data_IF_506340860823
#
_entry.id   IF_506340860823
#
_cell.length_a   1.000
_cell.length_b   1.000
_cell.length_c   1.000
_cell.angle_alpha   90.00
_cell.angle_beta   90.00
_cell.angle_gamma   90.00
#
_symmetry.space_group_name_H-M   'P 1'
#
loop_
_entity.id
_entity.type
_entity.pdbx_description
1 polymer ?
#
# COMPACT_ATOMS: atom_id res chain seq x y z
N UNK A 1 -37.73 -23.80 32.91
CA UNK A 1 -37.76 -23.36 31.47
C UNK A 1 -36.62 -22.02 31.46
N UNK A 2 -36.32 -21.24 32.24
CA UNK A 2 -35.52 -20.28 32.42
C UNK A 2 -34.10 -20.39 32.29
N UNK A 3 -34.11 -21.71 33.05
CA UNK A 3 -32.25 -22.02 33.22
C UNK A 3 -31.86 -22.83 31.45
N UNK A 4 -32.55 -23.51 31.67
CA UNK A 4 -32.27 -24.17 29.50
C UNK A 4 -31.85 -22.97 28.92
N UNK A 5 -32.98 -22.11 28.84
CA UNK A 5 -32.33 -20.67 27.80
C UNK A 5 -31.39 -20.26 27.88
N UNK A 6 -31.18 -19.84 29.32
CA UNK A 6 -29.59 -19.39 29.75
C UNK A 6 -28.17 -20.52 29.30
N UNK A 7 -28.62 -21.76 29.63
CA UNK A 7 -27.73 -22.44 28.89
C UNK A 7 -27.69 -22.19 27.84
N UNK A 8 -28.72 -22.54 26.46
CA UNK A 8 -28.62 -22.57 25.11
C UNK A 8 -28.27 -21.36 24.57
N UNK A 9 -28.38 -20.22 25.34
CA UNK A 9 -27.60 -18.76 24.97
C UNK A 9 -26.18 -18.31 24.84
N UNK A 10 -25.92 -19.30 26.36
CA UNK A 10 -24.38 -19.33 26.57
C UNK A 10 -23.72 -19.90 25.54
N UNK A 11 -23.97 -21.36 25.41
CA UNK A 11 -23.41 -21.85 24.36
C UNK A 11 -23.38 -21.44 23.00
N UNK A 12 -24.56 -21.22 22.49
CA UNK A 12 -24.61 -20.27 21.09
C UNK A 12 -23.96 -19.14 20.92
N UNK A 13 -23.50 -18.03 22.19
CA UNK A 13 -22.19 -16.87 22.27
C UNK A 13 -21.07 -17.41 21.86
N UNK A 14 -21.04 -18.50 22.83
CA UNK A 14 -19.40 -19.72 22.36
C UNK A 14 -19.16 -20.10 21.32
N UNK A 15 -20.13 -20.47 20.50
CA UNK A 15 -19.99 -20.80 19.16
C UNK A 15 -19.79 -19.55 18.07
N UNK A 16 -20.49 -18.45 18.37
CA UNK A 16 -20.19 -17.54 17.84
C UNK A 16 -19.22 -16.78 17.63
N UNK A 17 -18.76 -17.02 19.32
CA UNK A 17 -16.92 -16.72 19.12
C UNK A 17 -15.97 -16.99 18.41
N UNK A 18 -16.11 -18.65 18.41
CA UNK A 18 -15.31 -19.75 17.91
C UNK A 18 -15.50 -19.66 16.88
N UNK A 19 -16.86 -19.55 15.67
CA UNK A 19 -16.33 -19.02 14.60
C UNK A 19 -15.95 -17.81 13.66
N UNK A 20 -15.87 -16.88 15.17
CA UNK A 20 -15.20 -15.34 14.63
C UNK A 20 -13.78 -15.97 14.64
N UNK A 21 -13.31 -16.32 15.68
CA UNK A 21 -11.81 -16.56 16.09
C UNK A 21 -11.51 -17.25 14.90
N UNK A 22 -11.94 -18.43 14.21
CA UNK A 22 -11.40 -19.60 13.63
C UNK A 22 -11.30 -18.46 11.78
N UNK A 23 -12.84 -17.53 11.57
CA UNK A 23 -12.25 -16.94 10.13
C UNK A 23 -11.05 -16.21 10.36
N UNK A 24 -11.39 -15.04 11.69
CA UNK A 24 -9.80 -14.24 11.78
C UNK A 24 -8.67 -15.22 11.65
N UNK A 25 -8.43 -16.11 12.00
CA UNK A 25 -7.41 -16.75 11.92
C UNK A 25 -6.40 -17.27 10.68
N UNK A 26 -7.62 -18.03 9.89
CA UNK A 26 -7.35 -18.17 8.41
C UNK A 26 -6.96 -16.53 7.60
N UNK A 27 -7.92 -15.63 8.11
CA UNK A 27 -7.45 -14.30 6.93
C UNK A 27 -6.40 -13.15 7.49
N UNK A 28 -6.41 -13.22 8.79
CA UNK A 28 -4.85 -12.74 9.13
C UNK A 28 -3.89 -12.76 8.32
N UNK A 29 -3.03 -14.09 8.30
CA UNK A 29 -1.88 -14.55 7.70
C UNK A 29 -2.02 -13.89 6.36
N UNK A 30 -3.50 -13.98 5.28
CA UNK A 30 -3.11 -13.29 3.88
C UNK A 30 -3.53 -12.27 3.87
N UNK A 31 -3.93 -11.72 4.84
CA UNK A 31 -3.70 -9.72 4.91
C UNK A 31 -1.99 -9.42 5.54
N UNK A 32 -1.70 -10.25 6.10
CA UNK A 32 -0.10 -9.88 6.55
C UNK A 32 0.63 -10.04 5.26
N UNK A 33 0.11 -10.76 4.27
CA UNK A 33 1.18 -11.82 2.88
C UNK A 33 0.83 -10.30 1.96
N UNK A 34 -0.28 -9.80 1.98
CA UNK A 34 -0.50 -8.90 0.90
C UNK A 34 0.03 -7.40 1.62
N UNK A 35 -0.04 -7.47 2.21
CA UNK A 35 0.74 -6.05 3.50
C UNK A 35 2.29 -5.92 3.01
N UNK A 36 3.13 -7.10 3.43
CA UNK A 36 4.38 -7.28 2.92
C UNK A 36 4.21 -7.18 1.19
N UNK A 37 3.34 -8.07 0.58
CA UNK A 37 3.72 -7.66 -0.70
C UNK A 37 3.53 -6.10 -1.20
N UNK A 38 2.45 -5.54 -0.94
CA UNK A 38 2.30 -4.10 -0.52
C UNK A 38 3.75 -2.83 -0.38
N UNK A 39 4.20 -3.59 0.47
CA UNK A 39 5.40 -3.14 1.25
C UNK A 39 6.69 -3.34 0.16
N UNK A 40 7.06 -4.41 -0.30
CA UNK A 40 8.00 -4.84 -1.39
C UNK A 40 7.51 -3.79 -2.26
N UNK A 41 6.44 -3.82 -3.32
CA UNK A 41 6.23 -2.80 -4.67
C UNK A 41 6.11 -1.24 -4.16
N UNK A 42 6.07 -0.61 -2.83
CA UNK A 42 6.18 0.63 -2.73
C UNK A 42 7.71 1.12 -2.89
N UNK A 43 9.01 -0.33 -2.50
CA UNK A 43 10.22 -0.15 -2.30
C UNK A 43 10.65 -0.26 -3.34
N UNK A 44 9.98 -1.13 -4.07
CA UNK A 44 10.88 -1.45 -5.80
C UNK A 44 10.06 -0.04 -6.47
N UNK A 45 8.54 0.73 -5.93
CA UNK A 45 8.31 1.81 -6.94
C UNK A 45 8.93 2.85 -6.57
N UNK A 46 9.95 3.27 -4.94
CA UNK A 46 10.72 4.15 -4.40
C UNK A 46 12.05 4.16 -5.12
N UNK A 47 12.34 2.92 -5.38
CA UNK A 47 13.96 2.60 -6.12
C UNK A 47 13.58 2.89 -7.92
N UNK A 48 12.78 2.42 -8.11
CA UNK A 48 12.20 3.11 -9.74
C UNK A 48 11.94 4.39 -9.83
N UNK A 49 11.59 4.71 -9.13
CA UNK A 49 11.25 6.72 -8.75
C UNK A 49 12.64 7.36 -8.76
N UNK A 50 13.36 6.64 -7.61
CA UNK A 50 15.30 7.58 -7.56
C UNK A 50 15.82 6.89 -9.06
N UNK A 51 15.89 6.19 -9.98
CA UNK A 51 16.27 5.89 -10.74
C UNK A 51 15.97 7.02 -12.21
N UNK A 52 14.14 6.95 -12.25
CA UNK A 52 13.73 7.76 -12.88
C UNK A 52 14.36 9.63 -12.79
N UNK A 53 14.08 10.03 -11.40
CA UNK A 53 15.14 11.23 -11.27
C UNK A 53 16.57 11.66 -11.48
N UNK A 54 17.44 10.11 -11.26
CA UNK A 54 18.33 10.09 -12.11
C UNK A 54 18.60 10.47 -13.58
N UNK A 55 17.83 9.78 -14.15
CA UNK A 55 17.61 9.51 -15.61
C UNK A 55 17.39 11.41 -15.93
N UNK A 56 15.98 11.95 -16.00
CA UNK A 56 16.00 13.58 -15.47
C UNK A 56 16.44 14.03 -15.38
N UNK A 57 16.99 14.27 -14.52
CA UNK A 57 18.75 15.04 -14.03
C UNK A 57 19.90 15.33 -15.29
N UNK A 58 20.22 13.57 -15.87
CA UNK A 58 20.92 13.73 -16.73
C UNK A 58 20.72 14.61 -18.12
N UNK A 59 18.92 13.71 -18.38
CA UNK A 59 18.69 14.24 -19.45
C UNK A 59 18.44 15.98 -19.69
N UNK A 60 18.54 16.85 -18.48
CA UNK A 60 18.45 18.24 -18.19
C UNK A 60 19.77 18.52 -18.36
N UNK A 61 20.82 17.86 -18.04
CA UNK A 61 22.07 18.16 -18.30
C UNK A 61 22.76 17.96 -19.66
N UNK A 62 22.14 17.13 -20.62
CA UNK A 62 22.48 16.48 -21.52
C UNK A 62 21.72 18.28 -22.34
N UNK A 63 20.34 18.55 -21.91
CA UNK A 63 19.78 19.17 -22.79
C UNK A 63 20.35 21.30 -22.83
N UNK A 64 21.17 20.92 -20.88
CA UNK A 64 21.78 22.09 -20.88
C UNK A 64 22.72 22.52 -21.65
N UNK A 65 23.72 21.26 -22.07
CA UNK A 65 25.04 21.27 -22.93
C UNK A 65 24.67 21.57 -24.12
N UNK A 66 23.50 20.63 -24.87
CA UNK A 66 23.47 20.81 -26.13
C UNK A 66 22.91 22.50 -26.57
N UNK A 67 22.07 23.35 -25.09
CA UNK A 67 21.64 24.52 -25.29
C UNK A 67 23.39 25.27 -25.31
N UNK A 68 24.09 24.83 -24.69
CA UNK A 68 25.36 25.95 -24.60
C UNK A 68 25.95 25.58 -26.09
N UNK A 69 26.25 24.17 -26.73
CA UNK A 69 26.62 23.91 -28.15
C UNK A 69 25.92 24.93 -29.24
N UNK A 70 24.91 24.66 -29.13
CA UNK A 70 23.89 25.72 -29.93
C UNK A 70 24.24 26.68 -30.17
N UNK A 71 24.25 27.70 -28.62
CA UNK A 71 24.74 29.12 -28.65
C UNK A 71 26.17 29.52 -29.42
N UNK A 72 26.88 28.71 -28.82
CA UNK A 72 28.80 28.46 -29.19
C UNK A 72 28.84 28.54 -31.06
N UNK A 73 28.15 27.27 -31.72
CA UNK A 73 27.82 27.58 -33.11
C UNK A 73 27.62 28.70 -33.94
N UNK A 74 26.08 29.19 -32.92
CA UNK A 74 25.37 30.76 -33.55
C UNK A 74 26.57 31.79 -33.46
N UNK A 75 27.55 31.89 -32.15
CA UNK A 75 28.22 32.68 -31.97
C UNK A 75 29.14 32.51 -33.07
N UNK A 76 29.76 31.47 -33.44
CA UNK A 76 30.64 30.82 -34.81
C UNK A 76 30.10 31.81 -36.10
N UNK A 77 30.83 32.57 -36.82
CA UNK A 77 30.46 33.22 -38.28
C UNK A 77 30.44 32.57 -39.22
N UNK A 78 31.77 31.68 -39.37
CA UNK A 78 31.84 30.56 -40.20
C UNK A 78 30.90 29.24 -40.40
N UNK A 79 30.14 28.93 -38.96
CA UNK A 79 29.55 28.08 -39.17
C UNK A 79 27.94 28.65 -39.42
N UNK A 80 27.90 30.01 -39.14
CA UNK A 80 26.70 30.56 -39.78
C UNK A 80 26.38 30.84 -41.20
N UNK A 81 27.45 31.23 -41.97
CA UNK A 81 27.98 31.19 -42.98
C UNK A 81 27.67 30.32 -43.40
N UNK A 82 27.90 29.04 -43.81
CA UNK A 82 28.20 27.76 -43.93
C UNK A 82 26.30 27.04 -44.43
N UNK A 83 25.96 27.26 -42.71
CA UNK A 83 24.47 26.66 -42.60
C UNK A 83 23.62 27.69 -43.68
N UNK A 84 23.83 28.97 -43.66
CA UNK A 84 23.27 29.97 -44.94
C UNK A 84 23.19 29.40 -45.93
N UNK A 85 24.47 29.08 -46.18
CA UNK A 85 24.85 28.84 -48.27
C UNK A 85 23.86 27.39 -48.12
N UNK A 86 24.07 26.67 -46.88
CA UNK A 86 23.13 24.88 -47.03
C UNK A 86 21.84 25.31 -47.26
N UNK A 87 21.17 26.64 -46.76
CA UNK A 87 19.95 27.08 -46.58
C UNK A 87 18.93 27.02 -45.31
N UNK A 88 19.97 27.31 -44.50
CA UNK A 88 20.14 27.72 -43.06
C UNK A 88 19.25 26.21 -41.93
N UNK A 89 19.20 25.40 -42.50
CA UNK A 89 18.54 24.24 -42.12
C UNK A 89 19.15 23.79 -40.59
N UNK A 90 20.28 23.59 -40.74
CA UNK A 90 20.87 23.28 -39.34
C UNK A 90 20.51 23.92 -37.65
N UNK A 91 21.06 25.50 -38.25
CA UNK A 91 19.83 25.93 -36.53
C UNK A 91 18.70 25.33 -36.31
N UNK A 92 17.73 25.90 -37.57
CA UNK A 92 16.56 25.34 -37.40
C UNK A 92 16.35 24.09 -36.64
N UNK A 93 17.16 23.48 -37.14
CA UNK A 93 16.73 21.70 -36.47
C UNK A 93 17.57 21.27 -35.57
N UNK A 94 18.72 22.61 -35.17
CA UNK A 94 18.88 22.12 -33.38
C UNK A 94 18.13 22.82 -32.91
N UNK A 95 17.43 24.07 -33.14
CA UNK A 95 16.49 24.48 -32.24
C UNK A 95 15.34 24.02 -31.70
N UNK A 96 15.01 23.13 -32.66
CA UNK A 96 13.88 22.41 -32.66
C UNK A 96 14.12 20.96 -31.99
N UNK A 97 15.56 20.55 -31.76
CA UNK A 97 15.85 19.41 -30.90
C UNK A 97 16.26 20.27 -29.15
N UNK A 98 16.34 21.09 -29.15
CA UNK A 98 16.41 21.95 -28.08
C UNK A 98 15.08 22.27 -27.34
N UNK A 99 14.12 22.40 -27.89
CA UNK A 99 12.27 22.71 -27.71
C UNK A 99 11.46 20.86 -27.81
N UNK A 100 12.54 19.94 -28.26
CA UNK A 100 12.06 18.90 -28.22
C UNK A 100 12.43 18.71 -26.95
N UNK A 101 13.89 18.39 -26.29
CA UNK A 101 14.58 18.38 -25.60
C UNK A 101 13.76 18.84 -24.19
N UNK A 102 13.56 20.33 -24.21
CA UNK A 102 12.75 20.59 -23.02
C UNK A 102 11.18 20.15 -22.45
N UNK A 103 10.83 19.81 -23.91
CA UNK A 103 8.99 19.13 -23.70
C UNK A 103 9.05 17.93 -22.86
N UNK A 104 10.85 17.08 -23.31
CA UNK A 104 10.61 15.71 -22.57
C UNK A 104 11.04 15.66 -21.15
N UNK A 105 12.23 16.90 -21.10
CA UNK A 105 11.99 17.07 -19.36
C UNK A 105 10.72 17.49 -18.83
N UNK A 106 10.16 18.81 -18.98
CA UNK A 106 8.93 18.86 -18.63
C UNK A 106 7.83 17.72 -18.32
N UNK A 107 8.10 16.46 -19.28
CA UNK A 107 7.21 15.31 -18.92
C UNK A 107 7.77 14.72 -17.87
N UNK A 108 8.92 14.54 -18.00
CA UNK A 108 9.44 13.77 -16.99
C UNK A 108 9.52 14.24 -15.75
N UNK A 109 9.92 15.40 -15.36
CA UNK A 109 9.31 16.17 -14.17
C UNK A 109 7.96 16.09 -13.58
N UNK A 110 6.77 15.64 -14.47
CA UNK A 110 5.26 15.42 -14.05
C UNK A 110 5.46 13.98 -14.05
N UNK A 111 6.12 13.15 -14.53
CA UNK A 111 5.95 11.34 -14.79
C UNK A 111 6.35 11.58 -13.16
N UNK A 112 7.50 12.39 -12.44
CA UNK A 112 8.33 11.76 -11.53
C UNK A 112 7.51 12.14 -10.19
N UNK A 113 6.61 13.68 -10.82
CA UNK A 113 5.23 14.08 -9.13
C UNK A 113 4.63 13.36 -9.58
N UNK A 114 3.92 12.55 -10.61
CA UNK A 114 2.75 11.52 -10.88
C UNK A 114 3.60 10.47 -9.48
N UNK A 115 4.69 9.96 -10.11
CA UNK A 115 5.13 8.81 -9.36
C UNK A 115 5.29 9.25 -7.49
N UNK A 116 5.49 10.03 -7.56
CA UNK A 116 5.84 10.20 -5.84
C UNK A 116 4.66 10.18 -4.67
N UNK A 117 3.58 11.13 -5.95
CA UNK A 117 1.72 10.68 -5.55
C UNK A 117 1.55 9.37 -5.49
N UNK A 118 1.70 8.90 -6.38
CA UNK A 118 1.00 7.35 -6.20
C UNK A 118 2.18 6.83 -5.02
N UNK A 119 2.98 6.93 -5.17
CA UNK A 119 3.93 5.87 -3.82
C UNK A 119 3.30 6.69 -2.34
N UNK A 120 2.95 7.77 -1.93
CA UNK A 120 2.48 8.39 -1.19
C UNK A 120 0.85 7.88 -0.41
N UNK A 121 0.01 7.56 -1.23
CA UNK A 121 -1.31 6.85 -1.73
C UNK A 121 -0.90 5.79 -1.13
N UNK A 122 0.04 5.22 -1.88
CA UNK A 122 0.53 4.08 -1.49
C UNK A 122 0.80 3.14 -0.19
N UNK A 123 1.55 4.39 0.58
CA UNK A 123 2.11 4.54 1.95
C UNK A 123 0.53 4.72 2.37
N UNK A 124 -0.01 4.87 2.13
CA UNK A 124 -1.47 5.42 3.15
C UNK A 124 -2.79 4.39 3.32
N UNK A 125 -2.15 3.53 2.47
CA UNK A 125 -2.93 2.46 1.63
C UNK A 125 -2.33 1.07 2.75
N UNK A 126 -1.00 1.44 2.50
CA UNK A 126 0.12 0.11 3.92
C UNK A 126 -0.60 0.64 5.03
N UNK A 127 -0.41 1.67 5.68
CA UNK A 127 -0.75 1.80 6.66
C UNK A 127 -1.82 1.95 7.53
N UNK A 128 -3.18 2.27 6.93
CA UNK A 128 -4.71 1.79 6.99
C UNK A 128 -4.45 0.30 7.03
N UNK A 129 -3.98 -0.25 6.42
CA UNK A 129 -4.02 -1.82 6.37
C UNK A 129 -3.45 -2.33 7.46
N UNK A 130 -1.91 -1.61 8.19
CA UNK A 130 -1.59 -1.81 9.37
C UNK A 130 -2.53 -2.20 10.43
N UNK A 131 -3.32 -0.64 10.30
CA UNK A 131 -4.23 -0.50 11.54
C UNK A 131 -5.60 -1.62 11.75
N UNK A 132 -5.62 -1.87 10.43
CA UNK A 132 -7.21 -2.59 10.22
C UNK A 132 -6.39 -4.06 10.62
N UNK A 133 -5.42 -4.40 10.59
CA UNK A 133 -4.76 -5.96 11.13
C UNK A 133 -4.69 -5.85 11.99
N UNK A 134 -4.29 -4.96 12.53
CA UNK A 134 -4.35 -4.62 14.23
C UNK A 134 -5.33 -4.43 14.96
N UNK A 135 -6.43 -4.05 14.83
CA UNK A 135 -7.99 -3.92 14.96
C UNK A 135 -8.14 -6.10 15.25
N UNK A 136 -8.23 -6.33 14.11
CA UNK A 136 -8.47 -7.52 13.11
C UNK A 136 -7.55 -8.41 14.36
N UNK A 137 -6.49 -8.60 14.99
CA UNK A 137 -5.45 -9.34 15.27
C UNK A 137 -6.35 -9.05 17.21
N UNK A 138 -6.71 -7.64 17.71
CA UNK A 138 -7.32 -7.41 19.11
C UNK A 138 -8.32 -8.06 19.01
N UNK A 139 -9.22 -8.08 17.74
CA UNK A 139 -10.61 -8.56 17.98
C UNK A 139 -10.63 -10.26 18.08
N UNK A 140 -9.70 -10.67 17.32
CA UNK A 140 -9.41 -12.25 17.42
C UNK A 140 -9.15 -12.43 18.70
N UNK A 141 -8.45 -12.07 19.36
CA UNK A 141 -7.74 -12.63 21.06
C UNK A 141 -9.24 -12.29 21.33
N UNK A 142 -9.76 -11.26 21.39
CA UNK A 142 -11.27 -11.20 22.45
C UNK A 142 -12.32 -12.29 22.00
N UNK A 143 -12.43 -12.71 20.86
CA UNK A 143 -13.09 -13.97 20.76
C UNK A 143 -12.43 -15.05 20.97
N UNK A 144 -10.97 -15.28 21.25
CA UNK A 144 -10.39 -16.49 21.43
C UNK A 144 -10.24 -16.27 23.09
N UNK A 145 -10.79 -15.15 24.42
CA UNK A 145 -11.19 -14.88 25.56
C UNK A 145 -12.41 -15.30 25.56
N UNK A 146 -13.20 -15.20 24.63
CA UNK A 146 -14.84 -15.10 24.50
C UNK A 146 -15.14 -16.58 24.65
N UNK A 147 -14.42 -17.64 23.80
CA UNK A 147 -14.69 -19.01 23.50
C UNK A 147 -14.83 -19.59 24.82
N UNK A 148 -13.09 -19.48 25.36
CA UNK A 148 -12.62 -19.66 27.29
C UNK A 148 -13.96 -19.57 27.82
N UNK A 149 -14.02 -17.95 27.85
CA UNK A 149 -14.98 -17.66 29.09
C UNK A 149 -16.32 -18.30 28.99
N UNK A 150 -17.25 -18.31 27.94
CA UNK A 150 -18.46 -18.49 27.77
C UNK A 150 -18.41 -20.31 27.60
N UNK A 151 -17.19 -21.42 27.13
CA UNK A 151 -17.54 -22.46 27.45
C UNK A 151 -17.17 -22.74 28.73
N UNK A 152 -16.31 -22.33 29.51
CA UNK A 152 -15.96 -22.52 30.78
C UNK A 152 -17.82 -22.28 31.40
N UNK A 153 -17.87 -20.91 31.23
CA UNK A 153 -19.12 -20.94 32.22
C UNK A 153 -20.52 -21.86 31.89
N UNK A 154 -20.42 -22.43 30.56
CA UNK A 154 -21.37 -23.35 30.12
C UNK A 154 -20.92 -24.50 31.09
N UNK A 155 -20.10 -25.18 31.03
CA UNK A 155 -19.88 -26.33 32.05
C UNK A 155 -20.08 -26.08 33.22
N UNK A 156 -19.69 -24.82 33.88
CA UNK A 156 -19.88 -24.45 35.12
C UNK A 156 -21.18 -24.52 35.51
N UNK A 157 -22.25 -23.90 34.47
CA UNK A 157 -23.65 -23.86 35.07
C UNK A 157 -23.99 -25.33 34.76
N UNK A 158 -24.05 -25.94 33.80
CA UNK A 158 -24.51 -27.51 33.73
C UNK A 158 -24.01 -28.27 34.84
N UNK A 159 -22.71 -28.17 35.60
CA UNK A 159 -22.45 -28.78 36.97
C UNK A 159 -23.07 -28.57 37.94
N UNK A 160 -23.77 -27.33 37.88
CA UNK A 160 -24.08 -26.48 38.91
C UNK A 160 -25.60 -26.98 38.93
N UNK A 161 -26.29 -26.75 37.94
CA UNK A 161 -27.73 -27.34 37.85
C UNK A 161 -27.89 -28.45 37.85
N UNK A 162 -27.20 -29.38 37.31
CA UNK A 162 -26.93 -30.89 37.64
C UNK A 162 -26.95 -31.33 39.17
N UNK A 163 -26.11 -30.49 39.85
CA UNK A 163 -26.06 -31.06 41.36
C UNK A 163 -27.25 -30.51 41.90
N UNK A 164 -28.10 -29.27 41.43
CA UNK A 164 -29.66 -28.54 41.94
C UNK A 164 -30.57 -29.44 41.74
N UNK A 165 -30.81 -30.42 40.47
CA UNK A 165 -31.51 -30.97 40.77
C UNK A 165 -31.63 -32.33 41.35
N UNK A 166 -30.64 -32.74 41.74
CA UNK A 166 -30.06 -34.19 42.70
C UNK A 166 -30.58 -33.82 43.96
N UNK A 167 -30.36 -32.89 44.16
CA UNK A 167 -30.61 -32.57 45.51
C UNK A 167 -32.30 -32.21 46.07
N UNK A 168 -33.21 -32.05 45.03
CA UNK A 168 -34.48 -31.55 45.12
C UNK A 168 -35.39 -32.87 45.32
N UNK A 169 -34.61 -34.22 44.76
CA UNK A 169 -35.01 -35.54 44.93
C UNK A 169 -34.81 -36.27 45.66
N UNK A 170 -34.01 -36.33 46.79
CA UNK A 170 -33.86 -36.87 47.72
C UNK A 170 -34.42 -36.01 49.62
N UNK A 171 -35.69 -35.29 48.97
CA UNK A 171 -35.97 -34.74 50.31
C UNK A 171 -37.58 -35.11 50.01
#
# INVERSE_FOLDING_TARGET
>A
MAKVLVLLLAVLLALASLAGYLLLNEKIPVWESQLAKGEKQLEEGRAALKEGRAELKAGEQALSEGKQAYEDAKNNLLLVLADKLTGGKGFDEGKQKIEAGGMAVARGERAVTAGERRLEAGALEISKGKELLDLARRTRVACGVGTVVFGALSIALGFFWRQSLGRSFRG
#
